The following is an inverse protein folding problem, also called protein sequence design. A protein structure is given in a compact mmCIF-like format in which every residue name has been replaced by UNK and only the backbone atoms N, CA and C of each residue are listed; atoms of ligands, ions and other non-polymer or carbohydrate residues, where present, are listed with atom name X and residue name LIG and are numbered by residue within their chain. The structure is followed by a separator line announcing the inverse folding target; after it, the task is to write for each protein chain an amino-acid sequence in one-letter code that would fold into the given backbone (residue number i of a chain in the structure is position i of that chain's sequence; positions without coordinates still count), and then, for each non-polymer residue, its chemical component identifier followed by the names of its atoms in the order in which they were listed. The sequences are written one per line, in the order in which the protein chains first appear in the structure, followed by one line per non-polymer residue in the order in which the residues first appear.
data_IF_699844423176
#
_entry.id   IF_699844423176
#
_cell.length_a   1.000
_cell.length_b   1.000
_cell.length_c   1.000
_cell.angle_alpha   90.00
_cell.angle_beta   90.00
_cell.angle_gamma   90.00
#
_symmetry.space_group_name_H-M   'P 1'
#
loop_
_entity.id
_entity.type
_entity.pdbx_description
1 polymer ?
#
# COMPACT_ATOMS: atom_id res chain seq x y z
N UNK A 1 6.37 17.36 4.66
CA UNK A 1 7.40 16.50 3.98
C UNK A 1 6.92 16.34 2.55
N UNK A 2 7.79 16.32 1.58
CA UNK A 2 7.43 16.23 0.06
C UNK A 2 7.27 14.88 -0.53
N UNK A 3 6.37 14.39 -1.94
CA UNK A 3 6.43 13.35 -2.24
C UNK A 3 7.59 12.85 -3.14
N UNK A 4 9.17 13.61 -2.46
CA UNK A 4 10.40 12.90 -3.01
C UNK A 4 10.97 12.31 -1.63
N UNK A 5 10.67 13.07 -0.81
CA UNK A 5 11.15 12.87 0.60
C UNK A 5 10.72 10.91 0.97
N UNK A 6 8.83 10.94 1.00
CA UNK A 6 8.54 9.86 0.86
C UNK A 6 9.05 8.51 0.06
N UNK A 7 9.25 8.90 -0.80
CA UNK A 7 9.86 8.04 -1.79
C UNK A 7 11.63 7.19 -1.56
N UNK A 8 12.29 7.99 -1.12
CA UNK A 8 13.63 7.49 -0.61
C UNK A 8 13.20 6.84 0.42
N UNK A 9 11.97 7.05 1.79
CA UNK A 9 12.05 7.31 3.12
C UNK A 9 11.34 4.99 2.79
N UNK A 10 10.30 4.94 1.89
CA UNK A 10 10.01 4.20 1.33
C UNK A 10 10.97 2.81 0.86
N UNK A 11 12.29 3.29 0.36
CA UNK A 11 13.11 2.22 -0.09
C UNK A 11 13.37 1.95 0.47
N UNK A 12 14.50 3.03 1.35
CA UNK A 12 14.72 2.30 2.92
C UNK A 12 14.21 1.60 4.04
N UNK A 13 13.07 2.04 4.05
CA UNK A 13 12.01 0.93 5.00
C UNK A 13 12.13 -0.26 4.38
N UNK A 14 11.81 -0.29 2.54
CA UNK A 14 11.87 -1.80 2.23
C UNK A 14 13.25 -2.59 2.52
N UNK A 15 14.29 -1.94 2.36
CA UNK A 15 15.57 -2.39 2.70
C UNK A 15 16.06 -2.58 3.98
N UNK A 16 15.43 -2.17 4.69
CA UNK A 16 15.31 -2.21 6.43
C UNK A 16 15.06 -3.74 6.66
N UNK A 17 13.64 -3.68 6.22
CA UNK A 17 12.44 -4.46 6.34
C UNK A 17 12.87 -5.98 5.48
N UNK A 18 13.74 -6.07 4.69
CA UNK A 18 14.46 -7.27 3.93
C UNK A 18 15.34 -7.35 4.74
N UNK A 19 16.00 -7.26 5.45
CA UNK A 19 17.29 -7.47 6.66
C UNK A 19 16.76 -7.68 7.78
N UNK A 20 15.47 -8.05 8.09
CA UNK A 20 14.72 -8.68 9.31
C UNK A 20 14.96 -10.09 9.56
N UNK A 21 14.92 -10.62 10.46
CA UNK A 21 14.84 -12.04 10.69
C UNK A 21 13.69 -12.58 10.39
N UNK A 22 13.83 -13.84 10.04
CA UNK A 22 12.04 -14.28 9.73
C UNK A 22 11.43 -14.19 11.07
N UNK A 23 12.14 -14.29 12.09
CA UNK A 23 10.98 -14.14 13.92
C UNK A 23 10.91 -12.64 13.62
N UNK A 24 12.01 -11.63 13.30
CA UNK A 24 11.17 -10.71 13.61
C UNK A 24 10.06 -9.70 12.49
N UNK A 25 9.95 -10.70 11.00
CA UNK A 25 9.24 -10.26 10.60
C UNK A 25 7.71 -10.67 10.42
N UNK A 26 7.89 -12.08 11.40
CA UNK A 26 6.85 -13.05 12.16
C UNK A 26 5.78 -12.15 13.04
N UNK A 27 6.47 -11.28 13.74
CA UNK A 27 6.45 -10.48 15.43
C UNK A 27 6.11 -9.34 14.78
N UNK A 28 6.49 -8.62 13.75
CA UNK A 28 5.56 -7.62 13.05
C UNK A 28 4.29 -7.68 12.57
N UNK A 29 3.83 -9.44 11.40
CA UNK A 29 2.75 -9.35 10.81
C UNK A 29 1.64 -10.21 12.22
N UNK A 30 2.51 -10.33 13.19
CA UNK A 30 1.32 -10.88 14.36
C UNK A 30 0.86 -10.20 15.18
N UNK A 31 1.33 -8.96 15.15
CA UNK A 31 0.48 -7.97 16.02
C UNK A 31 -0.32 -6.97 15.10
N UNK A 32 -1.61 -6.07 15.60
CA UNK A 32 -2.32 -5.47 15.07
C UNK A 32 -1.53 -4.22 14.91
N UNK A 33 -2.24 -3.43 13.99
CA UNK A 33 -1.45 -2.06 13.14
C UNK A 33 -1.16 -0.97 14.24
N UNK A 34 -2.27 -1.22 15.22
CA UNK A 34 -2.41 0.11 16.49
C UNK A 34 -1.25 -0.60 17.23
N UNK A 35 -0.87 -1.61 17.45
CA UNK A 35 0.47 -1.86 18.93
C UNK A 35 1.90 -2.24 17.57
N UNK A 36 2.07 -1.92 16.32
CA UNK A 36 3.44 -2.10 15.62
C UNK A 36 4.20 -1.49 16.48
N UNK A 37 3.92 -0.19 17.02
CA UNK A 37 5.43 0.28 17.83
C UNK A 37 5.52 -0.17 19.13
N UNK A 38 4.49 -0.92 19.61
CA UNK A 38 5.54 -1.90 21.02
C UNK A 38 6.06 -2.99 20.60
N UNK A 39 6.49 -3.49 19.05
CA UNK A 39 7.09 -4.52 18.65
C UNK A 39 8.66 -4.02 18.40
N UNK A 40 9.66 -4.49 19.25
CA UNK A 40 10.93 -3.86 18.81
C UNK A 40 11.96 -4.06 17.06
N UNK A 41 11.28 -4.81 16.46
CA UNK A 41 11.76 -5.08 15.32
C UNK A 41 10.67 -3.76 14.24
N UNK A 42 9.83 -3.33 14.77
CA UNK A 42 9.14 -1.64 14.25
C UNK A 42 10.16 -0.37 14.21
N UNK A 43 11.11 -0.68 15.45
CA UNK A 43 11.98 0.60 15.64
C UNK A 43 13.31 0.15 14.64
N UNK A 44 13.62 -1.06 14.45
CA UNK A 44 14.67 -1.82 13.32
C UNK A 44 14.42 -1.27 12.42
N UNK A 45 13.16 -0.44 11.83
CA UNK A 45 12.80 -0.15 10.50
C UNK A 45 13.06 1.37 10.38
N UNK A 46 13.09 2.56 11.18
CA UNK A 46 14.04 3.59 11.48
C UNK A 46 12.73 4.45 10.60
N UNK A 47 12.10 4.36 10.80
CA UNK A 47 10.12 5.08 10.48
C UNK A 47 10.06 5.82 12.06
N UNK A 48 9.17 6.87 11.97
CA UNK A 48 8.53 7.55 13.16
C UNK A 48 7.11 6.76 13.27
N UNK A 49 6.93 6.28 14.80
CA UNK A 49 5.56 5.64 14.82
C UNK A 49 4.16 6.40 14.79
N UNK A 50 4.26 6.66 13.61
CA UNK A 50 2.78 7.54 13.79
C UNK A 50 2.37 6.52 12.91
N UNK A 51 0.67 7.16 12.74
CA UNK A 51 -0.60 6.06 12.00
C UNK A 51 -0.16 5.99 10.54
N UNK A 52 0.27 7.26 9.86
CA UNK A 52 0.72 6.71 8.43
C UNK A 52 1.82 5.78 7.89
N UNK A 53 3.00 5.42 9.15
CA UNK A 53 4.31 4.99 9.17
C UNK A 53 3.61 3.22 9.38
N UNK A 54 2.82 3.31 9.93
CA UNK A 54 2.21 1.97 10.92
C UNK A 54 1.18 1.24 10.04
N UNK A 55 0.40 2.47 9.46
CA UNK A 55 -0.65 1.56 8.35
C UNK A 55 0.57 1.07 6.97
N UNK A 56 1.26 2.16 6.68
CA UNK A 56 2.61 1.07 5.31
C UNK A 56 3.19 0.26 5.92
N UNK A 57 3.41 -0.16 6.96
CA UNK A 57 4.44 -1.20 7.53
C UNK A 57 3.33 -2.37 7.70
N UNK A 58 2.22 -2.01 7.85
CA UNK A 58 1.69 -3.00 7.52
C UNK A 58 0.87 -3.82 6.61
N UNK A 59 0.89 -3.26 5.43
CA UNK A 59 0.84 -3.29 4.51
C UNK A 59 2.01 -4.32 3.60
N UNK A 60 2.90 -3.48 4.25
CA UNK A 60 4.28 -3.81 3.74
C UNK A 60 4.67 -5.68 3.89
N UNK A 61 4.03 -6.11 5.41
CA UNK A 61 4.62 -7.32 6.23
C UNK A 61 3.60 -7.89 5.71
N UNK A 62 2.44 -8.13 4.28
CA UNK A 62 1.84 -8.58 4.01
C UNK A 62 1.65 -8.91 2.16
N UNK A 63 2.61 -7.94 1.71
CA UNK A 63 2.44 -7.48 0.21
C UNK A 63 3.97 -8.92 0.16
N UNK A 64 2.94 -9.74 -0.73
CA UNK A 64 3.50 -11.09 -1.42
C UNK A 64 4.84 -10.80 -2.48
N UNK A 65 5.01 -9.61 -3.30
CA UNK A 65 5.40 -9.09 -4.65
C UNK A 65 4.82 -7.90 -4.70
N UNK A 66 6.10 -7.40 -5.49
CA UNK A 66 5.56 -6.03 -6.22
C UNK A 66 6.41 -6.14 -7.22
N UNK A 67 5.43 -5.30 -8.21
CA UNK A 67 6.28 -5.03 -9.95
C UNK A 67 7.19 -3.91 -9.44
N UNK A 68 7.97 -3.96 -10.50
CA UNK A 68 9.10 -2.54 -11.12
C UNK A 68 8.33 -2.28 -12.26
N UNK A 69 7.60 -1.55 -11.91
CA UNK A 69 7.01 -0.85 -12.58
C UNK A 69 6.80 0.89 -12.35
N UNK A 70 6.42 1.80 -13.05
CA UNK A 70 5.82 3.42 -12.74
C UNK A 70 4.14 3.41 -12.36
N UNK A 71 3.56 2.11 -12.54
CA UNK A 71 2.01 2.19 -12.78
C UNK A 71 1.76 2.84 -11.54
N UNK A 72 0.43 3.66 -11.17
CA UNK A 72 -0.11 3.95 -10.33
C UNK A 72 -1.12 2.81 -9.71
N UNK A 73 -1.44 3.69 -7.81
CA UNK A 73 -2.55 1.95 -7.75
C UNK A 73 -3.50 1.71 -8.65
N UNK A 74 -4.21 2.74 -9.21
CA UNK A 74 -5.28 2.93 -10.14
C UNK A 74 -5.20 1.93 -11.33
N UNK A 75 -4.40 1.96 -11.96
CA UNK A 75 -3.46 1.76 -13.19
C UNK A 75 -3.18 0.39 -13.11
N UNK A 76 -2.41 -0.37 -11.84
CA UNK A 76 -2.18 -1.44 -11.19
C UNK A 76 -3.57 -2.68 -11.13
N UNK A 77 -4.35 -1.73 -10.31
CA UNK A 77 -5.61 -2.64 -10.32
C UNK A 77 -6.39 -2.44 -11.23
N UNK A 78 -6.53 -1.64 -12.23
CA UNK A 78 -7.50 -1.96 -13.61
C UNK A 78 -6.38 -2.76 -14.98
N UNK A 79 -5.26 -3.22 -14.81
CA UNK A 79 -4.32 -4.18 -15.23
C UNK A 79 -4.88 -5.69 -14.71
N UNK A 80 -4.96 -5.74 -13.67
CA UNK A 80 -5.56 -6.99 -12.93
C UNK A 80 -7.20 -7.05 -12.80
N UNK A 81 -7.47 -6.30 -14.23
CA UNK A 81 -8.97 -6.38 -14.01
C UNK A 81 -9.84 -6.65 -12.70
N UNK A 82 -9.93 -5.66 -11.87
CA UNK A 82 -10.58 -5.82 -10.11
C UNK A 82 -11.90 -4.81 -10.92
N UNK A 83 -12.83 -5.38 -10.34
CA UNK A 83 -14.27 -4.98 -10.63
C UNK A 83 -14.57 -3.95 -9.88
N UNK A 84 -15.41 -3.03 -10.90
CA UNK A 84 -15.26 -1.78 -10.69
C UNK A 84 -16.01 -1.38 -9.68
N UNK A 85 -17.36 -2.36 -9.13
CA UNK A 85 -17.94 -1.95 -7.69
C UNK A 85 -17.20 -1.98 -6.55
N UNK A 86 -15.97 -2.60 -6.91
CA UNK A 86 -15.13 -3.24 -5.66
C UNK A 86 -14.01 -2.21 -5.25
N UNK A 87 -14.15 -1.40 -6.13
CA UNK A 87 -12.86 -0.39 -5.95
C UNK A 87 -14.45 0.77 -5.81
N UNK A 88 -15.41 0.85 -5.96
CA UNK A 88 -16.11 1.99 -5.47
C UNK A 88 -16.75 1.58 -4.18
N UNK A 89 -16.45 0.73 -3.80
CA UNK A 89 -17.17 -0.02 -2.05
C UNK A 89 -15.96 0.26 -1.72
N UNK A 90 -14.44 0.32 -1.88
CA UNK A 90 -13.46 0.47 -0.90
C UNK A 90 -13.33 1.91 -0.50
N UNK A 91 -13.93 2.86 -2.13
CA UNK A 91 -13.24 4.28 -1.84
C UNK A 91 -14.55 5.07 -0.79
N UNK A 92 -15.77 4.21 -1.15
CA UNK A 92 -16.91 4.61 0.34
C UNK A 92 -16.81 4.59 1.69
N UNK A 93 -15.65 3.86 2.20
CA UNK A 93 -15.71 2.89 3.46
C UNK A 93 -14.88 3.93 4.11
N UNK A 94 -15.27 3.65 5.39
CA UNK A 94 -14.33 4.75 6.20
C UNK A 94 -13.47 3.68 6.88
N UNK A 95 -12.11 4.33 7.79
CA UNK A 95 -11.16 3.42 8.31
C UNK A 95 -12.34 2.92 9.47
N UNK A 96 -11.60 1.29 9.71
CA UNK A 96 -10.73 0.51 9.40
C UNK A 96 -11.05 -0.30 7.85
N UNK A 97 -12.29 0.17 7.78
CA UNK A 97 -13.27 -0.93 6.48
C UNK A 97 -12.34 -0.39 5.56
N UNK A 98 -12.51 0.98 5.02
CA UNK A 98 -11.80 0.75 3.68
C UNK A 98 -10.31 0.21 3.33
N UNK A 99 -9.23 0.31 4.30
CA UNK A 99 -8.03 -0.14 4.46
C UNK A 99 -7.71 -1.74 4.45
N UNK A 100 -8.98 -2.47 4.68
CA UNK A 100 -9.30 -3.78 4.71
C UNK A 100 -9.83 -4.61 3.50
N UNK A 101 -10.30 -3.34 2.57
CA UNK A 101 -11.40 -3.83 0.83
C UNK A 101 -10.25 -3.27 0.41
N UNK A 102 -9.17 -2.31 0.41
CA UNK A 102 -7.52 -2.38 -0.17
C UNK A 102 -7.07 -3.40 -0.35
N UNK A 103 -6.72 -4.22 0.98
CA UNK A 103 -6.54 -5.63 1.07
C UNK A 103 -6.37 -6.74 0.37
N UNK A 104 -7.60 -6.65 0.55
CA UNK A 104 -8.59 -7.38 -0.17
C UNK A 104 -8.58 -7.27 -1.62
N UNK A 105 -8.22 -6.28 -2.20
CA UNK A 105 -7.94 -5.84 -4.09
C UNK A 105 -6.40 -6.43 -4.06
N UNK A 106 -5.21 -6.30 -3.29
CA UNK A 106 -4.10 -6.41 -3.00
C UNK A 106 -3.67 -8.16 -3.28
N UNK A 107 -4.80 -9.22 -2.94
CA UNK A 107 -4.81 -10.36 -2.92
C UNK A 107 -4.91 -11.21 -3.98
N UNK A 108 -5.69 -10.60 -4.99
CA UNK A 108 -5.63 -10.64 -6.43
C UNK A 108 -4.34 -10.81 -6.95
N UNK A 109 -3.22 -9.99 -6.59
CA UNK A 109 -1.65 -9.73 -6.80
C UNK A 109 -1.40 -8.74 -7.88
N UNK A 110 -2.34 -7.63 -8.04
CA UNK A 110 -1.91 -6.59 -9.38
C UNK A 110 -0.77 -6.45 -9.40
N UNK A 111 -0.20 -5.81 -10.52
CA UNK A 111 1.66 -5.56 -10.89
C UNK A 111 1.74 -4.44 -9.94
N UNK A 112 1.44 -4.42 -9.07
CA UNK A 112 2.18 -2.97 -8.06
C UNK A 112 3.12 -2.73 -7.80
N UNK A 113 3.87 -2.02 -8.26
CA UNK A 113 4.57 -0.88 -7.81
C UNK A 113 5.08 -0.48 -6.10
N UNK A 114 5.79 -0.61 -5.37
CA UNK A 114 5.86 -0.66 -4.09
C UNK A 114 5.99 1.28 -3.85
N UNK A 115 6.52 1.60 -4.36
CA UNK A 115 7.03 2.60 -3.88
C UNK A 115 5.12 3.47 -4.43
N UNK A 116 4.22 3.26 -6.08
CA UNK A 116 3.00 3.99 -5.44
C UNK A 116 1.97 3.20 -4.75
N UNK A 117 2.20 1.83 -3.92
CA UNK A 117 1.61 1.53 -2.88
C UNK A 117 2.08 2.38 -1.94
N UNK A 118 3.43 2.30 -1.31
CA UNK A 118 3.67 2.59 -0.23
C UNK A 118 3.10 4.77 -0.12
N UNK A 119 3.54 5.10 -1.24
CA UNK A 119 2.67 6.59 -1.27
C UNK A 119 1.01 6.31 -1.45
N UNK A 120 0.49 5.93 -1.82
CA UNK A 120 -0.99 5.64 -1.72
C UNK A 120 -1.60 5.30 -0.27
N UNK A 121 -0.50 4.26 0.88
CA UNK A 121 -1.23 3.83 2.16
C UNK A 121 -0.38 5.66 2.88
N UNK A 122 0.65 5.45 2.49
CA UNK A 122 1.03 7.23 3.72
C UNK A 122 -0.01 8.22 3.60
N UNK A 123 -0.69 8.37 2.53
CA UNK A 123 -1.24 9.21 2.41
C UNK A 123 -3.23 9.32 2.53
N UNK A 124 -3.31 7.83 2.87
CA UNK A 124 -4.23 7.27 2.73
C UNK A 124 -5.39 8.01 3.28
N UNK A 125 -6.66 8.62 2.58
CA UNK A 125 -7.60 9.53 2.44
C UNK A 125 -8.29 9.70 1.15
N UNK A 126 -9.33 10.53 1.48
CA UNK A 126 -10.27 10.76 0.50
C UNK A 126 -9.61 11.66 -0.86
N UNK A 127 -9.24 12.32 -0.90
CA UNK A 127 -7.96 12.53 -1.96
C UNK A 127 -7.05 11.50 -2.46
N UNK A 128 -6.90 10.77 -2.11
CA UNK A 128 -6.22 9.34 -2.75
C UNK A 128 -6.95 8.40 -3.46
N UNK A 129 -8.06 7.89 -2.39
CA UNK A 129 -9.25 7.34 -2.86
C UNK A 129 -9.88 7.67 -4.09
N UNK A 130 -9.83 9.16 -4.30
CA UNK A 130 -10.50 9.77 -5.83
C UNK A 130 -9.44 9.22 -6.74
N UNK A 131 -8.10 9.75 -6.73
CA UNK A 131 -6.77 9.94 -7.23
C UNK A 131 -6.69 7.94 -8.13
N UNK A 132 -7.19 7.27 -7.11
CA UNK A 132 -6.84 6.06 -7.82
C UNK A 132 -8.13 5.44 -8.59
N UNK A 133 -9.32 5.61 -8.20
CA UNK A 133 -10.80 5.81 -9.03
C UNK A 133 -9.93 6.87 -10.51
N UNK A 134 -9.66 7.72 -10.30
CA UNK A 134 -9.11 8.63 -11.64
C UNK A 134 -8.49 7.73 -12.31
N UNK A 135 -7.08 7.39 -11.79
CA UNK A 135 -5.86 7.18 -12.63
C UNK A 135 -6.76 5.10 -13.33
N UNK A 136 -7.53 4.80 -12.35
CA UNK A 136 -8.22 3.30 -13.01
C UNK A 136 -8.73 3.24 -13.85
N UNK A 137 -9.66 4.48 -14.19
CA UNK A 137 -10.68 4.54 -14.86
C UNK A 137 -10.01 4.77 -16.37
N UNK A 138 -8.97 6.16 -16.33
CA UNK A 138 -8.27 6.87 -17.49
C UNK A 138 -7.24 5.09 -17.96
N UNK A 139 -6.75 4.06 -16.99
CA UNK A 139 -6.20 3.12 -17.87
C UNK A 139 -7.30 2.44 -18.72
N UNK A 140 -8.57 1.85 -18.01
CA UNK A 140 -9.03 1.02 -19.05
C UNK A 140 -9.86 1.71 -20.13
N UNK A 141 -9.98 3.13 -19.93
CA UNK A 141 -10.57 3.76 -21.34
C UNK A 141 -9.17 4.15 -22.38
N UNK A 142 -7.76 3.66 -22.31
CA UNK A 142 -6.82 3.64 -23.32
C UNK A 142 -6.50 2.10 -23.19
N UNK A 143 -7.13 0.93 -22.86
CA UNK A 143 -6.81 -0.37 -23.34
C UNK A 143 -7.89 -0.75 -24.33
N UNK A 144 -8.99 0.07 -23.85
CA UNK A 144 -9.99 -0.31 -24.67
C UNK A 144 -10.09 0.68 -26.33
N UNK A 145 -9.30 1.49 -25.87
CA UNK A 145 -9.08 2.02 -27.52
C UNK A 145 -7.63 1.78 -28.43
N UNK A 146 -7.15 0.58 -28.02
CA UNK A 146 -6.13 -0.05 -28.68
C UNK A 146 -7.13 -1.41 -29.81
#
# INVERSE_FOLDING_TARGET
MSPQDIGEQLQTLKQQYEKLTPGQKADLRRVPRQELDMVPAFYRLQVPPSDQWKRVVHFLTQLKSSAENDDSLGTALAKAKIHERRLFQMARSESPADLDALRRLLQQEPPVSWQALGKAIFFWGDRQKRSILKDFFLAQTQENSK
#
